data_IF_087603060945
#
_entry.id   IF_087603060945
#
_cell.length_a   1.000
_cell.length_b   1.000
_cell.length_c   1.000
_cell.angle_alpha   90.00
_cell.angle_beta   90.00
_cell.angle_gamma   90.00
#
_symmetry.space_group_name_H-M   'P 1'
#
loop_
_entity.id
_entity.type
_entity.pdbx_description
1 polymer ?
#
# COMPACT_ATOMS: atom_id res chain seq x y z
N UNK A 1 14.52 28.57 -3.68
CA UNK A 1 14.83 27.26 -2.87
C UNK A 1 12.75 27.10 -2.53
N UNK A 2 12.04 27.87 -2.94
CA UNK A 2 10.12 27.56 -2.58
C UNK A 2 9.85 26.78 -3.51
N UNK A 3 10.70 26.58 -4.67
CA UNK A 3 9.97 25.03 -5.29
C UNK A 3 10.55 23.68 -5.52
N UNK A 4 11.96 23.84 -4.91
CA UNK A 4 12.74 22.53 -5.09
C UNK A 4 11.53 21.78 -3.39
N UNK A 5 11.35 23.04 -2.44
CA UNK A 5 11.12 21.90 -1.08
C UNK A 5 9.33 22.03 -1.57
N UNK A 6 8.48 22.13 -2.59
CA UNK A 6 7.29 21.60 -2.80
C UNK A 6 7.58 20.35 -4.13
N UNK A 7 8.74 19.93 -4.48
CA UNK A 7 8.83 18.89 -5.79
C UNK A 7 9.19 18.11 -4.53
N UNK A 8 9.85 18.05 -2.89
CA UNK A 8 10.15 17.09 -2.39
C UNK A 8 8.64 16.53 -1.83
N UNK A 9 8.15 17.44 -1.39
CA UNK A 9 6.86 17.05 -0.85
C UNK A 9 6.17 16.69 -1.46
N UNK A 10 5.57 16.54 -2.28
CA UNK A 10 5.29 15.90 -3.85
C UNK A 10 5.90 14.26 -4.11
N UNK A 11 7.16 14.29 -4.22
CA UNK A 11 8.08 12.92 -4.31
C UNK A 11 7.98 11.96 -3.01
N UNK A 12 7.12 13.07 -1.97
CA UNK A 12 7.09 11.94 -0.27
C UNK A 12 5.86 11.15 -0.99
N UNK A 13 4.74 12.44 -1.12
CA UNK A 13 3.12 11.86 -1.69
C UNK A 13 3.27 10.70 -2.23
N UNK A 14 3.47 10.75 -3.74
CA UNK A 14 3.73 9.50 -4.35
C UNK A 14 4.10 8.68 -3.98
N UNK A 15 5.11 8.75 -2.91
CA UNK A 15 6.05 7.36 -2.71
C UNK A 15 4.67 6.43 -1.48
N UNK A 16 4.41 7.36 -0.55
CA UNK A 16 3.03 6.80 0.20
C UNK A 16 2.23 6.13 0.10
N UNK A 17 1.75 7.19 -1.54
CA UNK A 17 0.22 6.91 -2.44
C UNK A 17 0.50 5.22 -2.95
N UNK A 18 1.90 5.18 -3.38
CA UNK A 18 2.11 3.79 -4.47
C UNK A 18 3.18 2.62 -4.03
N UNK A 19 4.31 3.03 -3.57
CA UNK A 19 5.38 2.61 -3.20
C UNK A 19 5.12 1.58 -2.05
N UNK A 20 4.23 2.37 -0.99
CA UNK A 20 4.13 1.75 0.38
C UNK A 20 3.03 0.46 0.35
N UNK A 21 1.53 1.03 -0.41
CA UNK A 21 1.04 0.30 -0.80
C UNK A 21 1.31 -1.01 -1.64
N UNK A 22 1.92 -0.50 -3.04
CA UNK A 22 2.77 -1.67 -3.29
C UNK A 22 3.39 -2.66 -2.76
N UNK A 23 4.05 -2.14 -1.60
CA UNK A 23 5.13 -3.11 -0.83
C UNK A 23 3.97 -3.97 0.02
N UNK A 24 2.69 -3.04 0.68
CA UNK A 24 1.89 -4.57 1.44
C UNK A 24 1.80 -5.62 0.41
N UNK A 25 0.67 -4.79 -1.03
CA UNK A 25 0.20 -5.97 -1.89
C UNK A 25 1.44 -6.92 -2.22
N UNK A 26 2.75 -6.72 -2.74
CA UNK A 26 3.39 -8.23 -2.59
C UNK A 26 3.85 -9.04 -1.13
N UNK A 27 3.62 -8.26 -0.04
CA UNK A 27 3.68 -8.90 0.77
C UNK A 27 2.41 -9.80 0.81
N UNK A 28 1.42 -9.71 0.79
CA UNK A 28 0.20 -10.11 0.39
C UNK A 28 0.06 -11.47 -0.40
N UNK A 29 0.91 -11.33 -1.55
CA UNK A 29 1.26 -12.32 -2.78
C UNK A 29 2.05 -13.17 -2.21
N UNK A 30 2.78 -13.15 -1.54
CA UNK A 30 4.00 -14.46 -1.10
C UNK A 30 3.18 -14.99 0.48
N UNK A 31 2.76 -14.56 1.18
CA UNK A 31 1.87 -14.49 2.21
C UNK A 31 0.69 -15.63 1.54
N UNK A 32 -0.36 -14.97 0.27
CA UNK A 32 -1.16 -15.97 -0.02
C UNK A 32 -0.42 -17.30 -1.13
N UNK A 33 0.69 -16.82 -1.76
CA UNK A 33 1.21 -18.18 -2.36
C UNK A 33 2.15 -19.14 -0.94
N UNK A 34 2.13 -19.23 -0.12
CA UNK A 34 2.76 -19.67 1.19
C UNK A 34 1.30 -20.29 1.38
N UNK A 35 0.56 -19.85 1.78
CA UNK A 35 -0.87 -20.12 2.35
C UNK A 35 -1.68 -21.15 1.00
N UNK A 36 -1.57 -20.88 0.24
CA UNK A 36 -2.29 -21.66 -0.67
C UNK A 36 -1.51 -22.76 -1.39
N UNK A 37 -0.05 -22.94 -0.99
CA UNK A 37 0.17 -24.25 -1.06
C UNK A 37 0.06 -24.94 0.41
N UNK A 38 0.29 -24.37 1.39
CA UNK A 38 -0.22 -25.37 2.70
C UNK A 38 -1.08 -25.95 3.05
N UNK A 39 -2.03 -25.34 2.14
CA UNK A 39 -3.57 -25.53 2.36
C UNK A 39 -4.24 -26.24 0.96
N UNK A 40 -3.29 -26.57 0.67
CA UNK A 40 -3.94 -27.00 -1.48
C UNK A 40 -4.87 -26.18 -1.75
N UNK A 41 -5.00 -24.98 -1.65
CA UNK A 41 -6.19 -24.06 -2.51
C UNK A 41 -5.96 -24.27 -3.56
N UNK A 42 -7.53 -24.40 -4.35
CA UNK A 42 -7.54 -24.03 -5.87
C UNK A 42 -6.73 -22.46 -6.39
N UNK A 43 -6.11 -22.60 -7.58
CA UNK A 43 -5.72 -21.14 -7.49
C UNK A 43 -6.65 -20.17 -7.43
N UNK A 44 -7.95 -20.19 -8.30
CA UNK A 44 -9.40 -19.56 -8.03
C UNK A 44 -9.60 -18.58 -6.94
N UNK A 45 -9.62 -19.64 -5.57
CA UNK A 45 -9.56 -19.19 -4.33
C UNK A 45 -8.57 -18.47 -3.68
N UNK A 46 -7.38 -18.78 -4.23
CA UNK A 46 -6.25 -17.92 -3.76
C UNK A 46 -5.75 -16.70 -4.52
N UNK A 47 -6.33 -16.65 -5.76
CA UNK A 47 -6.60 -15.31 -6.82
C UNK A 47 -7.31 -14.33 -5.74
N UNK A 48 -8.99 -14.91 -5.44
CA UNK A 48 -9.80 -13.89 -4.71
C UNK A 48 -9.47 -13.42 -3.42
N UNK A 49 -8.87 -14.47 -2.32
CA UNK A 49 -8.28 -14.15 -1.33
C UNK A 49 -7.47 -13.00 -1.24
N UNK A 50 -6.55 -13.14 -2.20
CA UNK A 50 -5.34 -11.90 -2.29
C UNK A 50 -6.24 -10.77 -2.70
N UNK A 51 -7.12 -10.74 -3.38
CA UNK A 51 -7.61 -9.52 -4.05
C UNK A 51 -8.49 -8.79 -2.37
N UNK A 52 -8.88 -9.55 -2.02
CA UNK A 52 -9.95 -9.41 -1.05
C UNK A 52 -8.67 -8.79 0.20
N UNK A 53 -7.46 -8.97 0.30
CA UNK A 53 -6.50 -9.06 1.57
C UNK A 53 -5.39 -7.85 0.75
N UNK A 54 -5.41 -7.59 -0.19
CA UNK A 54 -4.78 -6.32 -0.77
C UNK A 54 -5.38 -5.52 -1.05
N UNK A 55 -6.62 -5.48 -1.36
CA UNK A 55 -7.72 -4.41 -1.33
C UNK A 55 -7.61 -3.50 0.32
N UNK A 56 -8.30 -4.73 1.03
CA UNK A 56 -7.93 -4.33 2.60
C UNK A 56 -6.20 -3.44 3.32
N UNK A 57 -5.42 -4.16 2.91
CA UNK A 57 -4.34 -3.40 3.20
C UNK A 57 -3.77 -2.42 2.32
N UNK A 58 -4.68 -1.84 1.09
CA UNK A 58 -4.32 -0.95 0.65
C UNK A 58 -4.91 0.52 1.18
N UNK A 59 -5.95 -0.34 1.62
CA UNK A 59 -6.98 1.09 1.93
C UNK A 59 -6.23 1.07 3.55
N UNK A 60 -6.24 0.40 4.46
CA UNK A 60 -5.54 0.28 5.54
C UNK A 60 -4.37 1.22 5.64
N UNK A 61 -3.41 1.31 4.56
CA UNK A 61 -1.97 1.93 3.93
C UNK A 61 -2.25 3.26 4.20
N UNK A 62 -3.80 3.58 3.83
CA UNK A 62 -3.85 5.48 3.30
C UNK A 62 -4.31 5.82 4.74
N UNK A 63 -5.21 5.02 5.74
CA UNK A 63 -5.76 5.20 6.95
C UNK A 63 -4.42 5.36 7.91
N UNK A 64 -3.83 4.67 8.05
CA UNK A 64 -2.20 4.79 8.76
C UNK A 64 -1.71 5.82 8.56
N UNK A 65 -1.75 5.96 7.20
CA UNK A 65 -0.65 6.97 7.00
C UNK A 65 -1.22 8.34 6.65
N UNK A 66 -2.51 8.60 6.90
CA UNK A 66 -3.36 10.05 7.18
C UNK A 66 -2.45 10.93 7.41
N UNK A 67 -2.21 10.94 8.83
CA UNK A 67 -1.59 11.91 9.05
C UNK A 67 -0.09 12.43 8.92
N UNK A 68 0.68 11.71 7.75
CA UNK A 68 1.39 12.32 6.69
C UNK A 68 0.79 13.37 5.84
N UNK A 69 -0.54 13.31 5.06
CA UNK A 69 -1.05 13.54 4.57
C UNK A 69 -1.14 15.18 5.05
N UNK A 70 -1.68 14.78 6.28
CA UNK A 70 -2.09 15.98 7.10
C UNK A 70 -0.87 17.02 7.37
N UNK A 71 0.01 16.60 7.70
CA UNK A 71 1.40 16.99 7.81
C UNK A 71 1.78 17.86 6.52
N UNK A 72 1.75 17.20 5.32
CA UNK A 72 1.65 17.63 4.00
C UNK A 72 1.08 18.96 3.56
N UNK A 73 -0.20 18.60 3.97
CA UNK A 73 -0.98 19.65 3.74
C UNK A 73 -1.11 21.19 5.08
N UNK A 74 -0.61 20.81 5.74
CA UNK A 74 -0.80 21.74 6.91
C UNK A 74 0.46 23.08 7.30
N UNK A 75 1.23 23.19 6.13
CA UNK A 75 2.10 24.43 6.35
C UNK A 75 1.00 25.08 5.23
N UNK A 76 0.53 25.95 6.40
CA UNK A 76 -0.29 27.59 6.30
C UNK A 76 0.37 28.24 7.07
#
# INVERSE_FOLDING_TARGET
MINEEKHRDWKLVLKYFLVYPLYYVTAMLVAVFILAWLKDWSFIFARKIFFIFSGIMWFVSYVAHFDIFKLSWGKK
#
